data_IF_702562368656
#
_entry.id   IF_702562368656
#
_cell.length_a   1.000
_cell.length_b   1.000
_cell.length_c   1.000
_cell.angle_alpha   90.00
_cell.angle_beta   90.00
_cell.angle_gamma   90.00
#
_symmetry.space_group_name_H-M   'P 1'
#
loop_
_entity.id
_entity.type
_entity.pdbx_description
1 polymer ?
#
# COMPACT_ATOMS: atom_id res chain seq x y z
N UNK A 1 -6.03 -8.39 -2.18
CA UNK A 1 -5.06 -8.33 -2.37
C UNK A 1 -4.16 -8.85 -1.28
N UNK A 2 -4.16 -7.76 -0.54
CA UNK A 2 -3.12 -7.81 0.57
C UNK A 2 -3.39 -8.89 2.52
N UNK A 3 -4.88 -9.57 1.85
CA UNK A 3 -4.90 -10.82 2.41
C UNK A 3 -3.87 -11.73 2.25
N UNK A 4 -3.76 -11.99 1.31
CA UNK A 4 -3.15 -13.18 0.43
C UNK A 4 -1.54 -13.08 0.70
N UNK A 5 -1.07 -11.70 0.83
CA UNK A 5 0.35 -11.83 1.29
C UNK A 5 0.22 -11.37 2.86
N UNK A 6 -0.49 -11.49 4.02
CA UNK A 6 -0.75 -11.83 4.71
C UNK A 6 -0.54 -13.19 5.69
N UNK A 7 -1.97 -13.84 4.64
CA UNK A 7 -1.78 -15.17 5.21
C UNK A 7 -2.05 -15.55 3.47
N UNK A 8 -1.03 -16.71 3.43
CA UNK A 8 -1.54 -17.16 1.61
C UNK A 8 -2.62 -18.35 1.90
N UNK A 9 -3.20 -18.93 2.95
CA UNK A 9 -3.92 -19.85 3.32
C UNK A 9 -5.19 -19.33 3.22
N UNK A 10 -5.69 -18.45 3.32
CA UNK A 10 -6.61 -17.90 4.34
C UNK A 10 -7.34 -17.24 2.67
N UNK A 11 -7.85 -17.36 2.35
CA UNK A 11 -9.36 -17.37 1.18
C UNK A 11 -10.38 -16.51 1.81
N UNK A 12 -10.24 -15.12 1.59
CA UNK A 12 -10.97 -14.47 2.13
C UNK A 12 -12.19 -13.59 0.72
N UNK A 13 -13.08 -14.21 0.83
CA UNK A 13 -14.29 -13.90 -0.15
C UNK A 13 -14.58 -12.62 -0.89
N UNK A 14 -14.14 -12.14 -1.49
CA UNK A 14 -14.41 -10.74 -1.74
C UNK A 14 -15.83 -10.12 -1.36
N UNK A 15 -17.02 -10.42 -1.45
CA UNK A 15 -18.44 -10.35 -0.89
C UNK A 15 -18.75 -10.41 0.66
N UNK A 16 -17.58 -11.49 1.01
CA UNK A 16 -18.01 -10.65 2.57
C UNK A 16 -16.53 -9.37 3.07
N UNK A 17 -15.66 -9.12 2.34
CA UNK A 17 -15.17 -8.02 2.25
C UNK A 17 -16.36 -6.98 2.22
N UNK A 18 -17.03 -6.94 1.27
CA UNK A 18 -17.97 -5.95 1.03
C UNK A 18 -18.98 -5.62 1.97
N UNK A 19 -19.86 -6.89 2.35
CA UNK A 19 -20.73 -6.58 3.44
C UNK A 19 -20.41 -6.45 4.70
N UNK A 20 -19.02 -6.98 5.09
CA UNK A 20 -18.52 -6.47 6.23
C UNK A 20 -18.15 -4.33 6.22
N UNK A 21 -18.12 -3.93 5.16
CA UNK A 21 -17.53 -2.44 5.05
C UNK A 21 -19.18 -2.23 5.09
N UNK A 22 -20.10 -2.81 4.13
CA UNK A 22 -21.19 -1.61 3.95
C UNK A 22 -21.89 -1.82 5.53
N UNK A 23 -22.26 -3.30 6.03
CA UNK A 23 -22.49 -3.22 7.59
C UNK A 23 -21.68 -2.02 8.38
N UNK A 24 -20.28 -1.84 8.28
CA UNK A 24 -19.81 -0.99 9.24
C UNK A 24 -20.33 0.44 8.69
N UNK A 25 -21.03 0.76 7.71
CA UNK A 25 -21.25 2.20 6.84
C UNK A 25 -19.76 2.97 6.59
N UNK A 26 -18.93 2.03 6.10
CA UNK A 26 -17.46 2.47 5.63
C UNK A 26 -17.44 2.41 4.29
N UNK A 27 -18.37 1.75 3.25
CA UNK A 27 -19.05 2.13 1.96
C UNK A 27 -20.21 1.74 1.61
N UNK A 28 -20.68 2.60 1.02
CA UNK A 28 -22.32 2.32 0.02
C UNK A 28 -22.04 0.82 -0.79
N UNK A 29 -20.98 1.08 -1.39
CA UNK A 29 -21.25 -0.15 -2.73
C UNK A 29 -19.78 -0.61 -3.28
N UNK A 30 -18.70 -0.39 -2.12
CA UNK A 30 -17.10 -0.73 -2.58
C UNK A 30 -16.37 -0.03 -2.65
N UNK A 31 -16.59 1.44 -2.75
CA UNK A 31 -15.38 2.20 -2.73
C UNK A 31 -15.56 2.73 -1.09
N UNK A 32 -13.67 3.06 -1.29
CA UNK A 32 -13.41 3.33 0.18
C UNK A 32 -12.86 4.77 0.09
N UNK A 33 -13.15 5.83 0.48
CA UNK A 33 -12.75 7.10 0.57
C UNK A 33 -11.98 7.23 2.04
N UNK A 34 -11.96 6.38 2.78
CA UNK A 34 -11.00 6.64 4.61
C UNK A 34 -10.34 5.65 4.87
N UNK A 35 -8.94 5.97 4.94
CA UNK A 35 -7.81 5.29 5.18
C UNK A 35 -8.44 4.92 6.76
N UNK A 36 -8.41 5.52 7.34
CA UNK A 36 -8.90 4.75 9.27
C UNK A 36 -10.18 3.49 9.09
N UNK A 37 -10.73 3.71 7.68
CA UNK A 37 -11.74 2.36 7.96
C UNK A 37 -11.57 1.65 6.81
N UNK A 38 -10.35 1.80 5.83
CA UNK A 38 -9.48 1.19 5.67
C UNK A 38 -8.72 0.05 6.14
N UNK A 39 -8.11 0.53 7.49
CA UNK A 39 -7.53 -0.02 8.54
C UNK A 39 -8.39 -0.81 9.46
N UNK A 40 -9.51 -0.11 9.75
CA UNK A 40 -10.52 -1.19 10.87
C UNK A 40 -11.09 -2.23 10.00
N UNK A 41 -11.48 -2.15 8.68
CA UNK A 41 -11.84 -3.65 8.02
C UNK A 41 -10.68 -4.18 7.47
N UNK A 42 -9.85 -3.62 7.44
CA UNK A 42 -8.27 -4.91 7.24
C UNK A 42 -8.55 -5.67 8.77
N UNK A 43 -8.45 -5.23 10.07
CA UNK A 43 -8.04 -5.96 10.76
C UNK A 43 -9.19 -6.84 11.10
N UNK A 44 -10.16 -6.53 11.00
CA UNK A 44 -11.51 -7.29 11.53
C UNK A 44 -12.05 -8.25 10.22
N UNK A 45 -11.58 -7.98 9.05
CA UNK A 45 -11.58 -8.91 7.86
C UNK A 45 -10.36 -10.47 7.46
N UNK A 46 -8.88 -9.50 7.82
CA UNK A 46 -7.98 -10.36 8.07
C UNK A 46 -7.37 -10.46 9.04
N UNK A 47 -7.90 -10.49 10.33
CA UNK A 47 -7.19 -10.67 11.79
C UNK A 47 -6.06 -10.28 11.95
N UNK A 48 -5.77 -9.25 11.57
CA UNK A 48 -4.35 -8.29 11.96
C UNK A 48 -4.06 -7.19 12.41
N UNK A 49 -3.02 -6.72 13.01
CA UNK A 49 -2.83 -5.84 12.76
C UNK A 49 -2.67 -4.20 11.87
N UNK A 50 -3.10 -3.29 12.11
CA UNK A 50 -3.26 -2.28 11.16
C UNK A 50 -3.01 -1.19 12.05
N UNK A 51 -1.91 -0.64 11.28
CA UNK A 51 -1.46 0.90 11.76
C UNK A 51 -1.38 2.28 10.70
N UNK A 52 -2.45 3.25 11.05
CA UNK A 52 -2.52 4.51 9.92
C UNK A 52 -1.31 5.57 10.34
N UNK A 53 -0.90 5.63 8.98
CA UNK A 53 0.13 6.58 9.43
C UNK A 53 -0.36 7.46 8.53
N UNK A 54 0.08 9.37 9.15
CA UNK A 54 -0.27 10.34 8.72
C UNK A 54 0.65 11.19 7.82
N UNK A 55 0.53 12.48 7.11
CA UNK A 55 2.14 12.91 6.19
C UNK A 55 2.37 12.52 5.37
N UNK A 56 1.67 11.65 4.75
CA UNK A 56 2.45 10.47 3.21
C UNK A 56 3.20 9.89 3.62
N UNK A 57 4.05 9.46 2.29
CA UNK A 57 5.32 8.27 2.37
C UNK A 57 6.50 8.63 2.43
N UNK A 58 6.50 10.34 2.65
CA UNK A 58 7.98 10.90 2.65
C UNK A 58 8.26 11.52 4.30
N UNK A 59 8.85 12.10 4.34
CA UNK A 59 9.70 12.96 5.41
C UNK A 59 9.64 12.13 6.36
N UNK A 60 9.13 12.33 7.68
CA UNK A 60 9.40 11.75 8.87
C UNK A 60 8.77 9.96 8.85
N UNK A 61 7.74 9.79 7.76
CA UNK A 61 7.54 8.65 7.41
C UNK A 61 8.24 7.76 6.99
N UNK A 62 9.29 8.23 6.05
CA UNK A 62 10.50 7.80 4.94
C UNK A 62 10.56 6.41 5.44
N UNK A 63 11.83 6.63 6.42
CA UNK A 63 12.01 5.22 7.25
C UNK A 63 11.18 4.35 6.98
N UNK A 64 10.28 4.48 8.32
CA UNK A 64 9.23 3.77 8.66
C UNK A 64 8.79 2.87 7.76
N UNK A 65 8.24 3.49 6.20
CA UNK A 65 7.45 2.85 5.39
C UNK A 65 8.72 1.49 5.08
N UNK A 66 10.16 2.24 4.47
CA UNK A 66 11.01 1.23 3.57
C UNK A 66 11.13 0.22 4.51
N UNK A 67 11.46 0.47 5.96
CA UNK A 67 11.24 -0.65 6.99
C UNK A 67 10.35 -1.95 7.10
N UNK A 68 9.34 -1.29 6.85
CA UNK A 68 8.12 -2.54 6.91
C UNK A 68 8.24 -3.18 5.79
N UNK A 69 7.94 -2.35 4.72
CA UNK A 69 8.34 -3.27 3.42
C UNK A 69 8.99 -4.64 3.15
N UNK A 70 10.69 -3.58 3.50
CA UNK A 70 11.96 -4.45 3.87
C UNK A 70 11.33 -6.07 4.87
N UNK A 71 10.67 -5.62 5.62
CA UNK A 71 10.31 -6.45 6.71
C UNK A 71 9.13 -7.51 6.24
N UNK A 72 9.04 -7.62 4.75
CA UNK A 72 7.80 -8.31 4.16
C UNK A 72 6.41 -8.01 4.97
N UNK A 73 6.15 -6.82 5.29
CA UNK A 73 5.28 -6.22 5.70
C UNK A 73 4.28 -5.62 4.64
N UNK A 74 2.78 -5.48 4.14
CA UNK A 74 2.90 -4.83 3.36
C UNK A 74 2.28 -3.16 3.79
N UNK A 75 2.13 -2.47 2.83
CA UNK A 75 1.21 -1.87 2.52
C UNK A 75 0.47 -1.05 1.91
N UNK A 76 -0.88 -0.75 2.09
CA UNK A 76 -2.61 -0.30 1.70
C UNK A 76 -1.75 1.51 1.28
N UNK A 77 -2.03 1.54 -0.13
CA UNK A 77 -1.82 2.90 -0.58
C UNK A 77 -2.39 3.56 -1.80
N UNK A 78 -3.54 4.50 -1.14
CA UNK A 78 -4.49 5.30 -1.58
C UNK A 78 -3.47 6.52 -2.75
N UNK A 79 -3.85 5.84 -3.73
CA UNK A 79 -3.18 7.18 -4.92
C UNK A 79 -4.22 6.80 -6.25
N UNK A 80 -3.41 8.29 -6.99
CA UNK A 80 -4.22 8.54 -8.08
C UNK A 80 -3.91 8.10 -9.24
N UNK A 81 -4.92 7.24 -9.75
CA UNK A 81 -4.38 5.92 -10.87
C UNK A 81 -4.40 7.06 -12.43
N UNK A 82 -3.52 6.67 -13.02
CA UNK A 82 -3.28 7.11 -14.59
C UNK A 82 -4.21 5.72 -15.45
N UNK A 83 -4.00 5.92 -16.87
CA UNK A 83 -4.45 4.83 -17.81
C UNK A 83 -3.88 3.46 -18.17
N UNK A 84 -2.57 3.90 -17.60
CA UNK A 84 -1.64 2.56 -17.33
C UNK A 84 -1.71 2.14 -15.79
N UNK A 85 -2.18 2.71 -14.65
CA UNK A 85 -2.52 1.99 -13.49
C UNK A 85 -1.16 2.99 -12.32
N UNK A 86 -0.75 3.57 -13.20
CA UNK A 86 0.50 4.22 -12.59
C UNK A 86 0.11 5.54 -11.52
N UNK A 87 1.05 5.77 -10.54
CA UNK A 87 0.34 6.95 -9.73
C UNK A 87 0.79 8.20 -10.88
N UNK A 88 -0.25 8.87 -10.73
CA UNK A 88 -0.45 10.38 -11.22
C UNK A 88 -0.53 11.55 -10.23
N UNK A 89 -1.27 12.56 -11.12
CA UNK A 89 -1.16 13.75 -10.41
C UNK A 89 -2.55 14.73 -10.98
N UNK A 90 -3.30 14.05 -10.86
CA UNK A 90 -4.74 14.66 -11.32
C UNK A 90 -5.93 15.18 -10.28
N UNK A 91 -5.30 15.39 -8.78
CA UNK A 91 -6.35 16.13 -8.00
C UNK A 91 -7.06 14.91 -7.00
N UNK A 92 -6.51 13.50 -7.35
CA UNK A 92 -7.59 12.58 -7.08
C UNK A 92 -9.13 11.98 -7.62
N UNK A 93 -8.83 12.47 -8.85
CA UNK A 93 -10.02 12.09 -9.67
C UNK A 93 -10.32 11.21 -9.67
N UNK A 94 -9.10 10.21 -9.49
CA UNK A 94 -8.88 8.40 -9.96
C UNK A 94 -8.77 7.99 -9.38
N UNK A 95 -8.71 8.54 -7.51
CA UNK A 95 -8.40 7.79 -6.55
C UNK A 95 -8.71 6.36 -6.35
N UNK A 96 -7.59 5.50 -5.83
CA UNK A 96 -7.31 4.45 -6.61
C UNK A 96 -6.66 3.28 -4.65
N UNK A 97 -6.90 2.18 -4.70
CA UNK A 97 -6.29 1.42 -3.66
C UNK A 97 -5.06 0.76 -4.38
N UNK A 98 -3.95 0.65 -3.84
CA UNK A 98 -2.69 -0.04 -4.35
C UNK A 98 -2.06 -1.18 -3.00
N UNK A 99 -1.84 -1.94 -3.14
CA UNK A 99 -0.66 -2.91 -1.68
C UNK A 99 0.53 -2.97 -2.63
N UNK A 100 1.27 -2.28 -1.64
CA UNK A 100 2.70 -2.63 -1.62
C UNK A 100 3.33 -3.39 -1.01
N UNK A 101 4.18 -4.43 -1.78
CA UNK A 101 4.59 -5.57 -1.07
C UNK A 101 6.08 -6.24 -0.60
N UNK A 102 6.38 -5.25 -1.08
CA UNK A 102 8.00 -5.30 -0.80
C UNK A 102 8.90 -4.25 -1.46
N UNK A 103 9.77 -4.00 -1.32
CA UNK A 103 11.04 -2.55 -1.81
C UNK A 103 12.00 -3.13 -2.71
N UNK A 104 12.51 -2.06 -3.94
CA UNK A 104 13.70 -2.04 -4.13
C UNK A 104 14.63 -1.23 -4.10
N UNK A 105 15.59 -1.60 -3.41
CA UNK A 105 16.67 -0.12 -2.93
C UNK A 105 18.09 -0.42 -3.80
N UNK A 106 18.47 1.14 -4.19
CA UNK A 106 19.59 1.05 -5.20
C UNK A 106 20.27 1.64 -3.80
N UNK A 107 21.40 0.80 -3.43
CA UNK A 107 22.59 1.27 -2.35
C UNK A 107 24.02 0.97 -2.82
N UNK A 108 24.64 1.91 -2.33
CA UNK A 108 26.30 2.09 -2.38
C UNK A 108 27.32 0.31 -2.24
N UNK A 109 27.82 0.31 -2.90
CA UNK A 109 28.18 -0.76 -2.96
C UNK A 109 29.24 -1.36 -1.55
N UNK A 110 29.27 -2.36 -1.12
CA UNK A 110 29.65 -2.80 0.21
C UNK A 110 28.71 -2.42 1.17
N UNK A 111 27.33 -1.33 1.09
CA UNK A 111 26.24 -0.85 2.17
C UNK A 111 25.28 -2.34 2.55
N UNK A 112 25.40 -3.19 2.44
CA UNK A 112 24.30 -4.28 2.25
C UNK A 112 25.22 -5.62 3.08
N UNK A 113 25.20 -5.96 3.97
CA UNK A 113 26.01 -7.78 4.75
C UNK A 113 25.79 -8.46 3.62
N UNK A 114 27.05 -9.49 3.50
CA UNK A 114 26.89 -10.35 2.94
C UNK A 114 26.68 -11.84 3.39
N UNK A 115 26.64 -11.42 4.85
CA UNK A 115 26.00 -12.10 5.62
C UNK A 115 24.38 -13.24 5.25
N UNK A 116 24.63 -14.59 4.79
CA UNK A 116 23.37 -15.23 4.56
C UNK A 116 22.65 -15.07 3.27
N UNK A 117 23.44 -14.67 2.73
CA UNK A 117 23.24 -14.34 1.10
C UNK A 117 23.93 -15.40 0.15
N UNK A 118 23.17 -16.32 -0.91
CA UNK A 118 23.88 -17.24 -1.91
C UNK A 118 23.15 -16.59 -3.10
N UNK A 119 24.20 -17.14 -3.76
CA UNK A 119 24.21 -16.46 -5.84
C UNK A 119 22.79 -17.34 -6.03
N UNK A 120 22.04 -17.50 -6.96
CA UNK A 120 20.65 -17.57 -7.53
C UNK A 120 21.72 -19.02 -8.36
N UNK A 121 21.06 -19.79 -8.51
CA UNK A 121 22.36 -21.19 -9.58
C UNK A 121 21.85 -20.70 -11.07
N UNK A 122 20.81 -20.14 -11.30
CA UNK A 122 20.03 -19.85 -12.76
C UNK A 122 21.25 -18.06 -12.89
N UNK A 123 21.19 -17.16 -12.33
CA UNK A 123 21.57 -15.76 -12.22
C UNK A 123 22.51 -15.56 -10.95
N UNK A 124 24.21 -16.11 -11.37
CA UNK A 124 24.81 -15.84 -10.45
C UNK A 124 25.18 -14.59 -9.77
N UNK A 125 25.09 -13.40 -10.59
CA UNK A 125 24.70 -11.81 -10.00
C UNK A 125 23.46 -11.30 -8.87
N UNK A 126 22.17 -12.19 -8.92
CA UNK A 126 21.26 -12.54 -8.38
C UNK A 126 21.56 -13.57 -6.79
N UNK A 127 21.68 -12.25 -5.86
CA UNK A 127 21.70 -12.87 -4.72
C UNK A 127 20.00 -13.16 -3.63
N UNK A 128 20.22 -14.41 -3.46
CA UNK A 128 18.83 -14.59 -2.42
C UNK A 128 19.28 -14.83 -1.12
N UNK A 129 18.76 -13.55 0.12
CA UNK A 129 19.20 -13.72 1.46
C UNK A 129 17.81 -14.97 2.08
N UNK A 130 19.25 -15.65 2.79
CA UNK A 130 18.30 -16.79 3.52
C UNK A 130 17.80 -16.53 4.81
N UNK A 131 17.79 -14.69 5.33
CA UNK A 131 17.03 -14.98 6.76
C UNK A 131 16.23 -13.48 6.68
N UNK A 132 15.30 -13.17 7.10
CA UNK A 132 14.55 -12.18 7.67
C UNK A 132 14.40 -11.21 8.09
N UNK A 133 16.48 -11.54 8.92
CA UNK A 133 16.34 -10.62 10.05
C UNK A 133 17.47 -9.78 9.58
N UNK A 134 17.41 -9.32 8.66
CA UNK A 134 18.81 -8.28 8.08
C UNK A 134 18.31 -6.83 8.17
N UNK A 135 19.21 -6.09 8.68
CA UNK A 135 18.52 -4.68 8.93
C UNK A 135 18.42 -3.80 7.76
N UNK A 136 17.20 -2.66 7.61
CA UNK A 136 17.37 -2.64 6.38
C UNK A 136 18.14 -1.53 6.10
N UNK A 137 18.68 -1.65 4.59
CA UNK A 137 19.80 -0.77 4.23
C UNK A 137 19.38 0.57 4.93
N UNK A 138 20.37 1.64 5.21
CA UNK A 138 20.44 2.87 5.49
C UNK A 138 21.21 3.48 4.66
N UNK A 139 20.62 5.08 3.89
CA UNK A 139 21.28 5.59 2.57
C UNK A 139 20.51 5.15 1.46
N UNK A 140 19.53 4.70 1.36
CA UNK A 140 19.14 4.80 -0.33
C UNK A 140 19.30 5.58 -0.98
N UNK A 141 20.11 4.98 -2.50
CA UNK A 141 19.73 6.33 -3.60
C UNK A 141 18.91 6.24 -4.52
N UNK A 142 18.02 5.40 -4.28
CA UNK A 142 16.89 4.73 -5.02
C UNK A 142 16.40 4.53 -4.16
N UNK A 143 14.54 4.39 -4.50
CA UNK A 143 13.92 3.45 -3.57
C UNK A 143 12.59 3.32 -4.63
N UNK A 144 11.72 1.88 -4.93
CA UNK A 144 11.33 1.94 -5.49
C UNK A 144 10.00 0.78 -4.54
N UNK A 145 9.04 0.89 -4.88
CA UNK A 145 7.30 -0.64 -4.39
C UNK A 145 7.53 -1.48 -5.06
N UNK A 146 7.99 -2.25 -4.94
CA UNK A 146 6.80 -3.41 -5.23
C UNK A 146 5.02 -3.56 -5.66
N UNK A 147 4.34 -2.45 -6.11
CA UNK A 147 3.10 -2.46 -6.07
C UNK A 147 1.95 -3.50 -7.03
N UNK A 148 0.86 -3.63 -6.41
CA UNK A 148 -0.29 -4.04 -7.24
C UNK A 148 -1.90 -3.23 -7.03
N UNK A 149 -2.42 -3.29 -7.89
CA UNK A 149 -3.60 -2.87 -7.86
C UNK A 149 -4.52 -3.82 -8.31
N UNK A 150 -6.45 -3.26 -8.08
CA UNK A 150 -7.40 -4.32 -8.31
C UNK A 150 -7.63 -4.94 -9.87
N UNK A 151 -7.30 -3.79 -10.54
CA UNK A 151 -7.96 -3.71 -12.03
C UNK A 151 -6.84 -3.82 -12.79
N UNK A 152 -5.62 -4.68 -12.24
CA UNK A 152 -4.65 -5.47 -12.81
C UNK A 152 -4.55 -6.47 -12.09
N UNK A 153 -3.49 -7.84 -13.03
CA UNK A 153 -3.20 -8.55 -12.69
C UNK A 153 -1.59 -8.32 -12.34
N UNK A 154 -0.90 -7.80 -13.15
CA UNK A 154 0.60 -7.18 -12.97
C UNK A 154 0.92 -6.43 -11.97
N UNK A 155 1.81 -6.94 -11.51
CA UNK A 155 3.10 -5.86 -10.54
C UNK A 155 3.62 -4.99 -11.38
N UNK A 156 3.58 -4.00 -10.63
CA UNK A 156 4.21 -2.51 -10.87
C UNK A 156 5.67 -2.23 -9.79
N UNK A 157 6.69 -1.16 -10.24
CA UNK A 157 7.54 -0.83 -9.81
C UNK A 157 7.12 0.33 -9.74
N UNK A 158 7.21 1.08 -8.71
CA UNK A 158 6.87 2.63 -8.75
C UNK A 158 8.13 3.16 -7.56
N UNK A 159 8.79 4.42 -8.19
CA UNK A 159 9.21 4.97 -7.44
C UNK A 159 8.61 5.45 -6.22
N UNK A 160 9.21 6.08 -4.98
CA UNK A 160 8.41 5.67 -4.06
C UNK A 160 8.28 7.28 -3.93
N UNK A 161 9.01 8.44 -4.36
CA UNK A 161 8.35 9.93 -4.57
C UNK A 161 7.42 10.14 -5.64
N UNK A 162 7.50 9.36 -6.00
CA UNK A 162 5.90 9.27 -7.52
C UNK A 162 4.62 9.19 -6.83
N UNK A 163 4.76 7.66 -5.98
CA UNK A 163 3.86 7.61 -5.71
C UNK A 163 3.57 8.34 -3.75
N UNK A 164 4.21 8.83 -3.27
CA UNK A 164 4.14 9.65 -2.38
C UNK A 164 3.72 11.07 -2.85
N UNK A 165 3.66 11.54 -4.02
CA UNK A 165 2.79 13.05 -4.55
C UNK A 165 1.61 12.34 -4.91
N UNK A 166 1.75 11.43 -5.57
CA UNK A 166 0.67 11.12 -6.02
C UNK A 166 -0.59 10.66 -4.50
N UNK A 167 -0.40 10.36 -3.63
CA UNK A 167 -1.03 10.25 -2.49
C UNK A 167 -1.17 11.40 -1.52
N UNK A 168 -0.29 12.47 -1.50
CA UNK A 168 -0.33 13.61 -0.75
C UNK A 168 -1.09 14.55 -1.56
N UNK A 169 -1.59 14.45 -3.01
CA UNK A 169 -2.46 15.38 -3.40
C UNK A 169 -3.71 14.69 -3.59
N UNK A 170 -4.43 13.59 -3.06
CA UNK A 170 -5.52 13.22 -3.26
C UNK A 170 -6.74 14.21 -2.68
N UNK A 171 -7.24 15.01 -2.82
CA UNK A 171 -7.99 16.42 -2.88
C UNK A 171 -9.48 16.29 -2.86
N UNK A 172 -9.79 15.89 -4.13
CA UNK A 172 -11.20 15.44 -5.13
C UNK A 172 -12.02 14.19 -5.40
N UNK A 173 -13.02 14.17 -5.03
CA UNK A 173 -13.54 13.29 -6.01
C UNK A 173 -13.78 13.40 -7.16
N UNK A 174 -14.03 12.45 -8.25
CA UNK A 174 -14.33 12.57 -10.16
C UNK A 174 -15.26 13.61 -9.98
N UNK A 175 -15.36 14.08 -10.92
CA UNK A 175 -16.84 15.25 -10.56
C UNK A 175 -18.06 14.40 -11.47
N UNK A 176 -17.91 13.49 -12.40
CA UNK A 176 -18.57 12.59 -12.86
C UNK A 176 -19.06 11.74 -11.37
N UNK A 177 -18.64 11.09 -10.85
CA UNK A 177 -19.20 10.64 -9.50
C UNK A 177 -19.73 10.93 -8.58
N UNK A 178 -19.33 12.66 -8.48
CA UNK A 178 -20.15 13.47 -7.71
C UNK A 178 -21.35 13.79 -7.75
N UNK A 179 -21.45 13.68 -9.46
CA UNK A 179 -22.96 14.13 -10.33
C UNK A 179 -23.76 13.40 -10.96
N UNK A 180 -23.28 11.83 -10.09
CA UNK A 180 -23.84 10.68 -10.94
C UNK A 180 -25.34 10.06 -10.87
N UNK A 181 -25.49 10.18 -8.99
CA UNK A 181 -26.83 10.36 -7.86
C UNK A 181 -26.37 9.23 -7.27
N UNK A 182 -25.32 8.69 -7.38
CA UNK A 182 -25.20 7.71 -6.80
C UNK A 182 -24.83 7.87 -5.18
N UNK A 183 -24.96 7.11 -4.20
CA UNK A 183 -24.51 7.57 -2.88
C UNK A 183 -23.48 7.12 -1.96
N UNK A 184 -22.26 7.83 -2.09
CA UNK A 184 -21.07 7.41 -1.34
C UNK A 184 -20.69 7.74 0.04
N UNK A 185 -19.82 7.28 0.81
CA UNK A 185 -19.62 7.38 2.24
C UNK A 185 -18.32 8.16 2.09
N UNK A 186 -17.93 9.34 2.13
CA UNK A 186 -17.04 10.74 2.38
C UNK A 186 -16.70 11.27 3.50
N UNK A 187 -15.79 10.78 3.90
CA UNK A 187 -15.62 11.45 5.42
C UNK A 187 -15.86 13.43 5.58
N UNK A 188 -16.34 13.25 6.59
CA UNK A 188 -15.56 14.96 7.28
C UNK A 188 -14.81 15.23 6.25
N UNK A 189 -14.78 16.68 5.77
CA UNK A 189 -13.32 17.54 5.01
C UNK A 189 -13.46 16.30 3.12
N UNK A 190 -13.90 15.59 3.26
CA UNK A 190 -13.64 15.18 1.59
C UNK A 190 -13.15 14.08 1.54
N UNK A 191 -12.10 13.76 0.19
CA UNK A 191 -11.42 12.65 -0.36
C UNK A 191 -10.23 12.95 0.56
N UNK A 192 -9.62 14.42 0.31
CA UNK A 192 -8.51 15.29 0.96
C UNK A 192 -8.42 14.60 2.44
N UNK A 193 -9.59 14.74 3.36
CA UNK A 193 -9.18 14.06 4.74
C UNK A 193 -9.41 12.84 4.77
N UNK A 194 -9.93 12.47 4.19
CA UNK A 194 -9.76 10.87 4.38
C UNK A 194 -8.79 9.74 3.80
N UNK A 195 -8.00 10.80 2.34
CA UNK A 195 -7.22 9.93 1.73
C UNK A 195 -5.71 10.57 1.75
N UNK A 196 -5.65 11.87 1.79
CA UNK A 196 -4.43 12.56 1.09
C UNK A 196 -3.42 12.81 2.50
N UNK A 197 -2.31 12.00 1.99
CA UNK A 197 -1.07 11.59 3.09
C UNK A 197 -1.47 10.66 3.77
N UNK A 198 -2.77 9.60 3.75
CA UNK A 198 -2.55 8.85 4.54
C UNK A 198 -2.22 7.12 3.79
N UNK A 199 -1.92 6.23 4.66
CA UNK A 199 -1.24 5.37 4.46
C UNK A 199 -1.18 4.33 5.58
N UNK A 200 -1.75 3.10 5.06
CA UNK A 200 -2.16 1.81 6.48
C UNK A 200 -1.04 1.13 6.11
N UNK A 201 -0.18 0.76 7.22
CA UNK A 201 0.46 -0.43 7.20
C UNK A 201 0.22 -1.95 7.64
N UNK A 202 0.27 -2.53 7.36
CA UNK A 202 -0.51 -4.33 7.57
C UNK A 202 0.29 -4.95 8.37
N UNK A 203 0.52 -5.69 9.82
CA UNK A 203 1.19 -6.56 10.06
C UNK A 203 1.23 -7.68 9.96
N UNK A 204 1.87 -8.26 10.16
CA UNK A 204 1.72 -9.97 9.19
C UNK A 204 1.75 -11.21 10.56
N UNK A 205 2.93 -10.89 11.31
CA UNK A 205 3.14 -11.30 12.76
C UNK A 205 2.20 -11.06 14.41
N UNK A 206 0.77 -10.54 13.50
CA UNK A 206 0.11 -10.28 15.05
C UNK A 206 -1.04 -11.27 15.09
N UNK A 207 -0.82 -13.21 15.27
CA UNK A 207 -1.71 -13.54 16.09
C UNK A 207 -1.32 -13.08 17.27
N UNK A 208 -2.96 -13.16 18.09
CA UNK A 208 -2.70 -13.21 19.57
C UNK A 208 -2.47 -14.70 20.43
#
# INVERSE_FOLDING_TARGET
MATHLLQPQLSVDMEAVIQTAVSRGYTAQGEMFSAANMALLAEEVCGCRAELLSGGLSGDNYTAVIAHLWGRQPVLIPYDEDYNHEPCQRSGHRAHWAVASGVLLGVDQGSVSQEHIQPDPSLPWVFLTSDTGSPCPVGCREVYILAKQGKSLRYQLWSLDSVSQSNGQLRMMDPQRANDGTQYVVPQGGVEAGLAGQTVLLHTRTQK
#
